data_IF_408811089035
#
_entry.id   IF_408811089035
#
_cell.length_a   1.000
_cell.length_b   1.000
_cell.length_c   1.000
_cell.angle_alpha   90.00
_cell.angle_beta   90.00
_cell.angle_gamma   90.00
#
_symmetry.space_group_name_H-M   'P 1'
#
loop_
_entity.id
_entity.type
_entity.pdbx_description
1 polymer ?
#
# COMPACT_ATOMS: atom_id res chain seq x y z
N UNK A 1 -61.70 -6.06 -8.07
CA UNK A 1 -60.46 -6.57 -9.05
C UNK A 1 -60.22 -5.25 -9.30
N UNK A 2 -58.72 -5.25 -9.49
CA UNK A 2 -57.81 -5.34 -8.94
C UNK A 2 -56.93 -4.63 -8.87
N UNK A 3 -56.94 -4.05 -7.21
CA UNK A 3 -55.91 -2.49 -6.70
C UNK A 3 -54.46 -2.94 -7.48
N UNK A 4 -54.26 -1.80 -8.63
CA UNK A 4 -52.77 -2.17 -8.60
C UNK A 4 -51.42 -1.57 -8.21
N UNK A 5 -51.01 -2.42 -7.80
CA UNK A 5 -50.02 -2.27 -6.67
C UNK A 5 -48.09 -1.85 -7.07
N UNK A 6 -48.56 -0.31 -7.56
CA UNK A 6 -47.25 0.21 -7.92
C UNK A 6 -46.15 0.18 -6.87
N UNK A 7 -45.28 -0.82 -6.75
CA UNK A 7 -43.70 -1.51 -6.81
C UNK A 7 -42.56 -0.42 -7.01
N UNK A 8 -42.65 0.81 -6.13
CA UNK A 8 -41.45 1.92 -6.31
C UNK A 8 -39.69 1.33 -5.49
N UNK A 9 -39.44 0.89 -6.58
CA UNK A 9 -37.97 0.42 -6.64
C UNK A 9 -37.23 1.87 -6.57
N UNK A 10 -36.89 1.92 -5.10
CA UNK A 10 -35.96 3.12 -4.90
C UNK A 10 -34.76 2.51 -5.17
N UNK A 11 -34.35 2.60 -6.23
CA UNK A 11 -32.62 2.96 -6.35
C UNK A 11 -31.85 3.83 -5.94
N UNK A 12 -31.57 3.52 -4.26
CA UNK A 12 -30.67 3.76 -3.53
C UNK A 12 -29.14 3.83 -4.13
N UNK A 13 -28.82 4.86 -5.31
CA UNK A 13 -27.53 5.05 -4.98
C UNK A 13 -26.78 5.25 -4.31
N UNK A 14 -26.82 4.08 -2.69
CA UNK A 14 -25.36 4.76 -1.93
C UNK A 14 -24.20 5.04 -2.70
N UNK A 15 -24.12 6.10 -2.41
CA UNK A 15 -22.52 7.26 -2.35
C UNK A 15 -21.87 6.42 -1.15
N UNK A 16 -21.88 4.81 -1.53
CA UNK A 16 -20.79 4.56 -0.31
C UNK A 16 -19.18 5.19 -0.26
N UNK A 17 -19.27 5.63 0.56
CA UNK A 17 -17.73 6.67 0.99
C UNK A 17 -16.88 5.46 1.52
N UNK A 18 -16.68 4.63 0.85
CA UNK A 18 -15.66 3.48 1.62
C UNK A 18 -14.46 3.90 1.85
N UNK A 19 -14.25 3.75 3.54
CA UNK A 19 -12.67 4.16 3.78
C UNK A 19 -12.05 3.34 2.94
N UNK A 20 -10.50 3.58 2.80
CA UNK A 20 -9.24 2.58 1.90
C UNK A 20 -9.25 1.52 2.63
N UNK A 21 -9.74 1.22 4.23
CA UNK A 21 -9.40 -0.14 4.33
C UNK A 21 -10.25 -1.22 4.11
N UNK A 22 -11.27 -0.65 4.34
CA UNK A 22 -13.01 -0.99 3.56
C UNK A 22 -12.69 -1.70 2.03
N UNK A 23 -12.12 -0.64 1.00
CA UNK A 23 -11.83 -1.02 0.07
C UNK A 23 -10.94 -2.21 -0.73
N UNK A 24 -9.59 -1.99 0.22
CA UNK A 24 -9.14 -3.19 0.66
C UNK A 24 -9.31 -4.34 0.81
N UNK A 25 -10.21 -4.74 1.63
CA UNK A 25 -10.46 -5.70 2.16
C UNK A 25 -11.94 -6.21 0.97
N UNK A 26 -12.24 -5.65 0.31
CA UNK A 26 -13.35 -6.10 -0.93
C UNK A 26 -12.46 -6.26 -2.12
N UNK A 27 -11.06 -6.10 -2.61
CA UNK A 27 -10.52 -6.33 -4.21
C UNK A 27 -10.33 -7.71 -3.37
N UNK A 28 -10.23 -8.43 -4.68
CA UNK A 28 -9.58 -9.49 -4.61
C UNK A 28 -8.30 -10.05 -4.58
N UNK A 29 -7.80 -11.12 -3.92
CA UNK A 29 -5.94 -11.11 -3.95
C UNK A 29 -5.81 -11.10 -5.00
N UNK A 30 -4.33 -10.61 -4.87
CA UNK A 30 -3.21 -11.11 -6.06
C UNK A 30 -2.22 -11.86 -5.72
N UNK A 31 -1.45 -12.26 -6.04
CA UNK A 31 -0.43 -13.25 -5.16
C UNK A 31 1.04 -11.93 -5.48
N UNK A 32 1.42 -11.97 -4.12
CA UNK A 32 2.34 -11.31 -4.35
C UNK A 32 3.56 -12.48 -2.75
N UNK A 33 3.41 -13.37 -3.19
CA UNK A 33 4.35 -14.11 -2.54
C UNK A 33 5.98 -13.54 -2.81
N UNK A 34 6.34 -13.11 -3.66
CA UNK A 34 7.34 -13.16 -3.98
C UNK A 34 7.45 -11.72 -4.53
N UNK A 35 7.13 -11.03 -3.72
CA UNK A 35 7.26 -9.64 -3.93
C UNK A 35 8.83 -8.89 -3.12
N UNK A 36 8.92 -7.83 -4.09
CA UNK A 36 10.14 -7.25 -3.15
C UNK A 36 10.61 -5.69 -3.73
N UNK A 37 11.01 -4.92 -3.52
CA UNK A 37 11.09 -3.88 -3.88
C UNK A 37 13.00 -3.63 -3.37
N UNK A 38 13.17 -2.90 -4.78
CA UNK A 38 14.88 -2.79 -5.02
C UNK A 38 15.81 -4.10 -3.93
N UNK A 39 14.94 -5.30 -4.46
CA UNK A 39 15.51 -6.57 -3.79
C UNK A 39 15.25 -6.84 -1.84
N UNK A 40 14.63 -6.53 -1.31
CA UNK A 40 14.24 -6.00 -0.02
C UNK A 40 13.05 -6.62 -0.03
N UNK A 41 12.31 -7.63 1.15
CA UNK A 41 11.50 -8.29 1.42
C UNK A 41 10.71 -7.90 2.63
N UNK A 42 9.40 -8.32 3.26
CA UNK A 42 8.43 -7.65 4.13
C UNK A 42 9.28 -9.35 4.97
N UNK A 43 9.05 -9.14 6.32
CA UNK A 43 9.65 -10.26 7.11
C UNK A 43 11.45 -10.85 7.27
N UNK A 44 12.14 -10.17 6.35
CA UNK A 44 13.41 -10.14 6.15
C UNK A 44 13.81 -9.46 7.57
N UNK A 45 15.05 -9.49 8.42
CA UNK A 45 16.21 -8.89 9.18
C UNK A 45 16.38 -7.68 8.49
N UNK A 46 16.67 -6.67 9.20
CA UNK A 46 17.23 -5.31 8.33
C UNK A 46 18.82 -5.60 7.91
N UNK A 47 18.80 -4.89 6.86
CA UNK A 47 20.63 -5.02 6.34
C UNK A 47 21.44 -4.11 6.83
N UNK A 48 22.33 -4.73 6.99
CA UNK A 48 23.94 -3.97 7.81
C UNK A 48 23.88 -2.08 7.03
N UNK A 49 23.26 -2.33 5.67
CA UNK A 49 23.84 -0.48 5.50
C UNK A 49 22.51 0.06 5.84
N UNK A 50 21.57 -0.05 6.89
CA UNK A 50 20.60 0.82 7.00
C UNK A 50 20.99 1.30 8.89
N UNK A 51 20.62 2.60 8.10
CA UNK A 51 21.05 3.48 9.72
C UNK A 51 19.69 3.88 10.17
N UNK A 52 19.24 4.13 11.63
CA UNK A 52 18.19 4.33 12.95
C UNK A 52 18.10 5.54 12.65
N UNK A 53 16.36 6.15 12.10
CA UNK A 53 16.36 7.67 12.11
C UNK A 53 16.34 8.01 13.59
N UNK A 54 16.86 9.23 13.44
CA UNK A 54 17.08 9.74 15.27
C UNK A 54 15.80 9.85 15.68
N UNK A 55 14.87 10.44 14.41
CA UNK A 55 13.13 10.60 15.13
C UNK A 55 12.71 9.65 16.09
N UNK A 56 13.05 8.13 16.01
CA UNK A 56 12.64 6.93 16.36
C UNK A 56 12.77 7.69 18.29
N UNK A 57 13.20 7.71 18.89
CA UNK A 57 13.29 8.13 20.07
C UNK A 57 11.82 9.18 20.42
N UNK A 58 11.39 9.74 19.63
CA UNK A 58 10.42 10.34 19.85
C UNK A 58 9.10 9.84 19.33
N UNK A 59 9.06 8.89 18.25
CA UNK A 59 8.26 7.89 17.82
C UNK A 59 8.04 6.19 19.15
N UNK A 60 8.86 5.88 19.42
CA UNK A 60 8.96 4.69 20.34
C UNK A 60 7.72 5.07 21.36
N UNK A 61 7.54 5.36 21.84
CA UNK A 61 5.57 5.67 23.01
C UNK A 61 4.70 5.60 22.03
N UNK A 62 4.66 5.58 20.69
CA UNK A 62 3.76 6.27 20.03
C UNK A 62 2.81 5.33 18.56
N UNK A 63 4.51 4.28 18.57
CA UNK A 63 4.42 3.31 17.96
C UNK A 63 5.08 2.03 18.00
N UNK A 64 4.63 0.94 17.32
CA UNK A 64 5.31 -0.76 17.62
C UNK A 64 6.54 -0.62 16.70
N UNK A 65 7.06 -0.04 15.65
CA UNK A 65 8.18 0.12 14.78
C UNK A 65 9.34 1.22 14.83
N UNK A 66 9.73 1.26 14.50
CA UNK A 66 11.28 2.14 14.12
C UNK A 66 11.69 2.31 12.93
N UNK A 67 11.69 3.42 12.34
CA UNK A 67 12.46 3.73 10.83
C UNK A 67 14.09 4.04 10.57
N UNK A 68 14.09 3.20 9.46
CA UNK A 68 15.52 2.53 9.13
C UNK A 68 15.67 3.80 8.16
N UNK A 69 16.49 4.06 7.42
CA UNK A 69 17.55 4.08 5.78
C UNK A 69 18.79 4.04 5.25
N UNK A 70 18.90 3.33 3.97
CA UNK A 70 19.81 3.27 3.58
C UNK A 70 19.25 3.93 2.32
N UNK A 71 20.33 4.86 1.60
CA UNK A 71 20.70 5.54 0.80
C UNK A 71 19.33 6.48 -0.14
N UNK A 72 18.55 5.83 -0.71
CA UNK A 72 17.13 6.46 -0.72
C UNK A 72 16.19 5.44 -1.15
N UNK A 73 15.92 4.59 0.29
CA UNK A 73 14.88 3.47 0.52
C UNK A 73 14.87 4.12 2.38
N UNK A 74 13.81 4.06 2.60
CA UNK A 74 13.19 3.43 3.73
C UNK A 74 12.80 2.01 4.40
N UNK A 75 12.38 2.09 5.63
CA UNK A 75 11.89 0.73 5.89
C UNK A 75 11.75 0.80 7.54
N UNK A 76 10.40 0.34 7.74
CA UNK A 76 10.18 0.52 9.36
C UNK A 76 10.23 -1.01 9.78
N UNK A 77 10.77 -1.12 10.38
CA UNK A 77 10.77 -2.45 11.73
C UNK A 77 10.37 -2.34 12.70
N UNK A 78 9.74 -3.69 13.03
CA UNK A 78 8.68 -4.34 13.84
C UNK A 78 9.59 -4.12 15.29
N UNK A 79 9.35 -4.16 16.42
CA UNK A 79 10.42 -3.62 17.55
C UNK A 79 10.57 -4.82 17.99
N UNK A 80 8.79 -5.83 18.01
CA UNK A 80 9.33 -7.01 19.09
C UNK A 80 9.71 -8.40 18.22
N UNK A 81 9.51 -8.07 16.40
CA UNK A 81 10.24 -9.32 15.84
C UNK A 81 11.44 -9.10 15.51
N UNK A 82 12.12 -7.64 14.66
CA UNK A 82 13.06 -7.16 14.37
C UNK A 82 13.13 -7.51 12.43
N UNK A 83 11.47 -7.49 12.28
CA UNK A 83 11.51 -7.50 10.77
C UNK A 83 10.81 -6.56 9.90
N UNK A 84 11.56 -6.73 8.89
CA UNK A 84 10.98 -5.39 8.02
C UNK A 84 9.19 -5.64 7.96
N UNK A 85 8.41 -4.73 7.96
CA UNK A 85 7.00 -4.63 7.86
C UNK A 85 6.73 -3.63 7.10
N UNK A 86 7.46 -2.51 6.16
CA UNK A 86 7.06 -1.53 5.71
C UNK A 86 8.42 -1.10 4.73
N UNK A 87 8.45 -1.08 3.44
CA UNK A 87 9.68 -0.27 2.42
C UNK A 87 9.11 0.48 1.59
N UNK A 88 9.76 1.68 1.68
CA UNK A 88 9.23 3.16 0.90
C UNK A 88 10.58 3.17 0.04
N UNK A 89 10.74 3.20 -0.99
CA UNK A 89 11.71 3.71 -1.57
C UNK A 89 11.49 5.58 -1.54
N UNK A 90 12.51 6.66 -1.73
CA UNK A 90 12.70 7.95 -1.42
C UNK A 90 11.77 8.34 -2.76
N UNK A 91 10.61 9.47 -3.24
CA UNK A 91 10.33 9.30 -4.54
C UNK A 91 11.16 9.61 -5.35
N UNK A 92 12.26 9.82 -5.20
CA UNK A 92 13.52 10.56 -6.40
C UNK A 92 14.19 9.04 -6.67
N UNK A 93 13.94 7.77 -5.86
CA UNK A 93 15.00 6.89 -6.41
C UNK A 93 14.32 5.82 -7.84
N UNK A 94 14.80 6.44 -8.75
CA UNK A 94 14.32 5.90 -10.00
C UNK A 94 14.86 4.69 -10.31
N UNK A 95 15.77 3.90 -9.76
CA UNK A 95 16.45 2.82 -9.76
C UNK A 95 15.68 1.50 -8.99
N UNK A 96 14.70 1.99 -8.05
CA UNK A 96 13.80 1.20 -7.12
C UNK A 96 12.73 0.41 -7.69
N UNK A 97 13.01 -0.63 -8.10
CA UNK A 97 11.83 -1.32 -9.12
C UNK A 97 10.88 -2.91 -8.16
N UNK A 98 9.91 -2.94 -8.38
CA UNK A 98 9.25 -4.16 -7.79
C UNK A 98 9.84 -5.47 -7.95
N UNK A 99 9.41 -6.57 -7.89
CA UNK A 99 10.02 -7.78 -7.87
C UNK A 99 9.74 -8.05 -9.33
N UNK A 100 8.29 -7.34 -10.09
CA UNK A 100 7.80 -7.73 -11.48
C UNK A 100 8.46 -6.53 -12.17
N UNK A 101 9.71 -5.61 -11.76
CA UNK A 101 10.11 -4.44 -12.81
C UNK A 101 9.29 -3.41 -12.97
N UNK A 102 8.23 -3.14 -12.19
CA UNK A 102 7.53 -1.61 -12.30
C UNK A 102 8.23 -0.72 -11.25
N UNK A 103 8.55 0.82 -11.53
CA UNK A 103 9.56 1.79 -11.27
C UNK A 103 8.59 3.04 -10.87
N UNK A 104 9.06 3.73 -10.54
CA UNK A 104 8.64 5.34 -10.49
C UNK A 104 8.79 5.66 -12.19
N UNK A 105 8.03 6.39 -12.72
CA UNK A 105 8.06 7.07 -14.10
C UNK A 105 7.16 5.83 -14.63
N UNK A 106 7.28 4.52 -14.78
CA UNK A 106 6.10 3.71 -15.62
C UNK A 106 4.70 4.23 -15.55
N UNK A 107 4.12 3.81 -16.60
CA UNK A 107 2.52 4.15 -16.61
C UNK A 107 2.01 3.31 -15.54
N UNK A 108 0.44 3.44 -16.17
CA UNK A 108 -0.25 2.74 -15.23
C UNK A 108 -0.72 1.43 -15.89
N UNK A 109 -0.59 1.73 -17.32
CA UNK A 109 -1.12 0.69 -18.34
C UNK A 109 -0.11 -0.73 -17.57
N UNK A 110 1.21 -0.14 -17.74
CA UNK A 110 2.62 -1.15 -17.10
C UNK A 110 2.54 -1.67 -16.10
N UNK A 111 1.31 -0.91 -15.07
CA UNK A 111 1.24 -1.49 -13.78
C UNK A 111 0.30 -2.64 -14.02
N UNK A 112 -0.40 -2.34 -14.60
CA UNK A 112 -1.96 -3.50 -14.41
C UNK A 112 -1.48 -4.52 -15.47
N UNK A 113 -0.38 -4.18 -16.66
CA UNK A 113 -0.03 -5.40 -17.32
C UNK A 113 0.90 -6.06 -16.52
N UNK A 114 1.42 -5.88 -15.34
CA UNK A 114 1.94 -6.76 -14.67
C UNK A 114 1.58 -7.33 -13.56
N UNK A 115 0.28 -6.28 -12.97
CA UNK A 115 -0.57 -7.25 -11.97
C UNK A 115 -1.66 -7.81 -12.28
N UNK A 116 -2.28 -7.44 -13.10
CA UNK A 116 -3.89 -7.44 -13.79
C UNK A 116 -4.36 -6.77 -13.59
N UNK A 117 -5.89 -6.58 -13.25
CA UNK A 117 -7.49 -5.95 -13.15
C UNK A 117 -7.49 -6.21 -11.44
N UNK A 118 -7.12 -6.89 -10.48
CA UNK A 118 -7.57 -6.94 -9.28
C UNK A 118 -7.16 -6.26 -8.50
N UNK A 119 -6.66 -4.35 -8.79
CA UNK A 119 -6.12 -3.52 -8.51
C UNK A 119 -7.39 -3.08 -7.36
N UNK A 120 -7.24 -2.18 -6.32
CA UNK A 120 -8.34 -1.12 -5.47
C UNK A 120 -7.78 0.66 -5.92
N UNK A 121 -8.48 0.58 -6.31
CA UNK A 121 -8.54 2.54 -6.81
C UNK A 121 -8.80 2.91 -5.66
N UNK A 122 -7.94 3.96 -5.15
CA UNK A 122 -8.35 5.07 -3.88
C UNK A 122 -8.06 6.82 -4.48
N UNK A 123 -9.09 7.69 -4.34
CA UNK A 123 -8.76 8.86 -4.79
C UNK A 123 -9.40 9.54 -3.61
N UNK A 124 -7.87 9.82 -2.94
CA UNK A 124 -8.13 11.44 -2.38
C UNK A 124 -8.71 13.07 -3.15
N UNK A 125 -9.87 12.85 -2.97
CA UNK A 125 -10.59 13.47 -3.92
C UNK A 125 -10.39 15.26 -4.14
N UNK A 126 -9.29 15.67 -4.50
CA UNK A 126 -8.79 16.86 -3.75
C UNK A 126 -7.64 17.32 -4.97
N UNK A 127 -6.89 16.24 -5.70
CA UNK A 127 -5.39 16.46 -6.60
C UNK A 127 -4.76 16.22 -7.79
N UNK A 128 -6.43 15.18 -8.11
CA UNK A 128 -5.56 14.52 -9.64
C UNK A 128 -4.76 13.20 -9.67
N UNK A 129 -4.15 13.20 -8.22
CA UNK A 129 -3.50 12.33 -8.14
C UNK A 129 -3.94 11.08 -7.17
N UNK A 130 -4.20 9.90 -7.31
CA UNK A 130 -4.64 8.67 -6.84
C UNK A 130 -3.91 7.56 -6.77
N UNK A 131 -3.87 6.79 -5.77
CA UNK A 131 -3.19 5.46 -5.91
C UNK A 131 -4.13 3.98 -6.18
N UNK A 132 -3.70 3.28 -6.86
CA UNK A 132 -4.01 1.52 -6.79
C UNK A 132 -3.42 0.60 -6.05
N UNK A 133 -3.89 -0.34 -5.85
CA UNK A 133 -2.82 -1.02 -5.06
C UNK A 133 -3.45 -2.39 -5.20
N UNK A 134 -2.89 -3.39 -4.92
CA UNK A 134 -3.01 -4.68 -4.85
C UNK A 134 -3.00 -5.53 -3.30
N UNK A 135 -3.83 -6.35 -3.09
CA UNK A 135 -3.53 -7.06 -1.79
C UNK A 135 -3.50 -8.68 -2.09
N UNK A 136 -2.63 -8.96 -1.13
CA UNK A 136 -2.07 -10.20 -1.38
C UNK A 136 -3.16 -11.30 -0.06
N UNK A 137 -4.50 -11.47 0.24
CA UNK A 137 -5.16 -11.71 1.60
C UNK A 137 -4.83 -13.10 2.18
N UNK A 138 -3.91 -13.71 1.45
CA UNK A 138 -3.32 -15.20 1.91
C UNK A 138 -2.01 -14.49 3.23
N UNK A 139 -1.45 -13.96 2.71
CA UNK A 139 -0.21 -13.30 3.36
C UNK A 139 -0.03 -12.04 3.95
N UNK A 140 -1.34 -10.85 4.30
CA UNK A 140 -1.09 -9.69 4.28
C UNK A 140 -0.47 -8.96 4.09
N UNK A 141 0.13 -9.07 2.60
CA UNK A 141 0.53 -8.28 1.73
C UNK A 141 0.04 -7.14 0.93
N UNK A 142 0.66 -5.66 0.52
CA UNK A 142 -0.10 -4.77 -0.11
C UNK A 142 1.29 -3.90 -0.78
N UNK A 143 0.59 -3.91 -1.82
CA UNK A 143 1.67 -2.79 -2.96
C UNK A 143 0.91 -1.98 -3.47
N UNK A 144 1.34 -0.61 -3.24
CA UNK A 144 0.37 0.38 -3.17
C UNK A 144 1.31 1.36 -4.34
N UNK A 145 0.93 1.49 -5.68
CA UNK A 145 1.36 2.81 -6.41
C UNK A 145 0.70 3.97 -5.98
N UNK A 146 1.18 4.88 -5.97
CA UNK A 146 0.92 6.15 -6.10
C UNK A 146 1.08 6.73 -7.75
N UNK A 147 -0.13 7.36 -8.52
CA UNK A 147 -0.18 7.91 -9.69
C UNK A 147 -0.40 9.28 -10.05
N UNK A 148 -0.28 10.03 -10.54
CA UNK A 148 0.13 11.28 -11.40
C UNK A 148 -0.16 11.28 -12.60
N UNK A 149 -1.05 11.85 -13.23
CA UNK A 149 -0.59 12.04 -14.59
C UNK A 149 -0.66 10.56 -15.30
N UNK A 150 -1.07 9.24 -14.69
CA UNK A 150 -0.99 8.31 -15.39
C UNK A 150 0.40 7.72 -15.43
N UNK A 151 0.87 7.81 -14.12
CA UNK A 151 2.67 7.65 -14.30
C UNK A 151 2.78 7.52 -12.65
N UNK A 152 3.45 6.08 -12.36
CA UNK A 152 3.92 5.98 -11.06
C UNK A 152 5.02 7.06 -10.11
N UNK A 153 4.77 8.03 -9.48
CA UNK A 153 5.46 8.79 -8.54
C UNK A 153 6.28 8.09 -7.42
N UNK A 154 5.60 7.20 -6.59
CA UNK A 154 5.90 6.65 -5.48
C UNK A 154 5.30 5.13 -5.46
N UNK A 155 6.01 4.30 -4.32
CA UNK A 155 5.11 2.67 -4.36
C UNK A 155 5.54 2.59 -2.77
N UNK A 156 4.98 1.74 -2.45
CA UNK A 156 4.93 1.29 -1.23
C UNK A 156 4.60 -0.56 -0.63
N UNK A 157 6.04 -1.21 -0.25
CA UNK A 157 5.04 -2.19 -0.05
C UNK A 157 5.05 -2.64 1.30
N UNK A 158 3.98 -3.00 1.90
CA UNK A 158 3.44 -3.57 3.26
C UNK A 158 2.61 -4.35 4.04
N UNK A 159 2.76 -4.93 5.25
CA UNK A 159 2.02 -5.85 5.52
C UNK A 159 0.52 -4.84 5.30
N UNK A 160 -0.75 -5.29 4.76
CA UNK A 160 -2.00 -4.80 4.69
C UNK A 160 -2.53 -4.39 5.84
N UNK A 161 -2.53 -5.48 6.95
CA UNK A 161 -3.40 -4.85 8.18
C UNK A 161 -2.19 -5.06 9.32
N UNK A 162 -2.80 -4.52 10.23
CA UNK A 162 -2.68 -4.66 11.88
C UNK A 162 -0.73 -5.30 12.34
N UNK A 163 -0.14 -4.31 11.21
CA UNK A 163 1.54 -4.60 12.04
C UNK A 163 1.93 -3.33 11.89
N UNK A 164 1.38 -2.36 11.46
CA UNK A 164 1.96 -0.74 11.95
C UNK A 164 1.21 0.03 12.63
N UNK A 165 1.09 0.17 14.23
CA UNK A 165 0.28 -0.08 14.80
C UNK A 165 0.70 1.47 15.57
N UNK A 166 -0.09 2.37 15.33
CA UNK A 166 -0.07 3.37 16.28
C UNK A 166 -0.58 3.46 17.58
N UNK A 167 0.19 4.18 18.83
CA UNK A 167 -1.04 3.71 19.55
C UNK A 167 -1.65 5.28 20.30
N UNK A 168 -2.85 5.37 20.71
CA UNK A 168 -3.51 6.56 20.56
C UNK A 168 -3.24 6.74 22.08
N UNK A 169 -2.73 8.26 22.22
CA UNK A 169 -2.56 8.64 23.82
C UNK A 169 -3.91 9.33 23.93
#
# INVERSE_FOLDING_TARGET
MRKLLFIFILVLVACQNSTLEETMKQVRSTDLANESIAGIRLGDALPDQFEEDPDNEYYRSKRNYDLYKAENIFVNIERSTGEIVSILPHEKNLEAKTARGIGVGDTLSDVITAYGENYYEYTDRSQGSYKIGYIDHDRNISLTFYVFLEKVTAMTLRYAFEQLVWYQN
#
